data_IF_291963596942
#
_entry.id   IF_291963596942
#
_cell.length_a   1.000
_cell.length_b   1.000
_cell.length_c   1.000
_cell.angle_alpha   90.00
_cell.angle_beta   90.00
_cell.angle_gamma   90.00
#
_symmetry.space_group_name_H-M   'P 1'
#
loop_
_entity.id
_entity.type
_entity.pdbx_description
1 polymer ?
#
# COMPACT_ATOMS: atom_id res chain seq x y z
N UNK A 1 10.41 1.04 23.75
CA UNK A 1 9.08 1.65 22.80
C UNK A 1 9.75 3.24 21.92
N UNK A 2 10.00 2.80 20.31
CA UNK A 2 10.43 3.65 19.66
C UNK A 2 9.34 5.32 19.63
N UNK A 3 9.76 5.85 19.91
CA UNK A 3 9.16 7.24 19.91
C UNK A 3 9.36 7.87 18.73
N UNK A 4 8.66 8.82 18.10
CA UNK A 4 8.48 9.31 16.53
C UNK A 4 10.06 9.81 16.64
N UNK A 5 11.07 9.86 15.46
CA UNK A 5 12.46 9.94 15.73
C UNK A 5 12.68 9.97 14.36
N UNK A 6 13.91 9.51 14.00
CA UNK A 6 14.80 9.15 12.56
C UNK A 6 15.84 8.66 13.03
N UNK A 7 15.72 7.69 11.87
CA UNK A 7 16.90 6.21 11.54
C UNK A 7 17.66 6.89 10.25
N UNK A 8 19.16 7.33 11.02
CA UNK A 8 19.75 7.71 9.63
C UNK A 8 21.32 6.42 9.71
N UNK A 9 21.87 6.56 8.65
CA UNK A 9 22.79 5.62 7.94
C UNK A 9 23.75 6.62 7.07
N UNK A 10 24.92 6.30 7.81
CA UNK A 10 26.06 7.34 6.69
C UNK A 10 26.16 6.52 5.00
N UNK A 11 25.83 7.96 4.30
CA UNK A 11 25.85 7.45 3.26
C UNK A 11 24.39 7.22 2.52
N UNK A 12 23.22 6.82 3.51
CA UNK A 12 21.79 6.33 2.93
C UNK A 12 20.90 7.14 3.07
N UNK A 13 19.76 7.22 2.65
CA UNK A 13 18.60 8.12 3.02
C UNK A 13 18.35 8.28 4.23
N UNK A 14 17.79 9.35 4.71
CA UNK A 14 17.41 9.10 6.15
C UNK A 14 15.63 8.79 6.58
N UNK A 15 15.32 8.02 7.36
CA UNK A 15 13.83 7.28 7.38
C UNK A 15 13.32 8.24 8.21
N UNK A 16 12.43 8.36 8.36
CA UNK A 16 11.43 9.30 9.66
C UNK A 16 10.71 8.41 9.92
N UNK A 17 10.57 7.97 11.37
CA UNK A 17 9.74 7.50 12.05
C UNK A 17 8.60 8.41 13.11
N UNK A 18 7.33 8.15 12.39
CA UNK A 18 6.28 8.58 13.14
C UNK A 18 4.78 8.11 13.84
N UNK A 19 4.26 8.25 14.72
CA UNK A 19 3.87 7.42 15.62
C UNK A 19 2.20 8.55 15.85
N UNK A 20 1.26 8.07 15.06
CA UNK A 20 -0.44 8.44 15.47
C UNK A 20 -0.32 9.18 14.20
N UNK A 21 0.41 9.54 13.53
CA UNK A 21 0.80 10.44 12.40
C UNK A 21 0.04 9.93 10.76
N UNK A 22 -0.17 8.31 10.84
CA UNK A 22 -0.17 7.04 9.65
C UNK A 22 -1.12 7.65 8.58
N UNK A 23 -2.28 8.48 8.96
CA UNK A 23 -3.23 8.96 8.20
C UNK A 23 -2.15 9.99 7.20
N UNK A 24 -1.25 10.95 7.70
CA UNK A 24 -0.64 12.22 7.06
C UNK A 24 0.05 11.62 6.38
N UNK A 25 1.18 10.57 6.65
CA UNK A 25 1.90 9.89 6.27
C UNK A 25 1.40 9.57 4.96
N UNK A 26 0.55 8.59 5.11
CA UNK A 26 -0.33 7.69 4.12
C UNK A 26 -0.77 8.70 2.73
N UNK A 27 -1.32 10.07 3.10
CA UNK A 27 -1.84 10.57 2.24
C UNK A 27 -0.78 11.35 1.46
N UNK A 28 0.29 11.86 2.34
CA UNK A 28 1.89 12.34 1.66
C UNK A 28 2.48 11.90 0.92
N UNK A 29 2.21 10.74 1.03
CA UNK A 29 3.23 9.82 0.18
C UNK A 29 2.64 9.34 -1.41
N UNK A 30 3.69 9.18 -2.17
CA UNK A 30 4.06 8.67 -3.61
C UNK A 30 3.70 7.54 -4.25
N UNK A 31 4.04 6.27 -3.09
CA UNK A 31 4.30 5.14 -3.07
C UNK A 31 3.85 4.71 -1.64
N UNK A 32 3.32 3.58 -1.41
CA UNK A 32 3.23 2.83 0.07
C UNK A 32 3.73 1.42 -0.17
N UNK A 33 5.11 1.12 1.38
CA UNK A 33 5.69 0.02 0.77
C UNK A 33 4.61 -0.58 2.46
N UNK A 34 4.22 -2.34 2.01
CA UNK A 34 3.53 -2.71 3.14
C UNK A 34 3.71 -4.02 2.96
N UNK A 35 3.63 -4.98 4.26
CA UNK A 35 4.17 -5.95 3.96
C UNK A 35 2.44 -7.22 3.80
N UNK A 36 1.57 -6.41 4.34
CA UNK A 36 0.03 -6.88 4.42
C UNK A 36 -1.24 -5.68 4.84
N UNK A 37 -2.28 -6.17 4.42
CA UNK A 37 -3.38 -5.88 5.04
C UNK A 37 -3.96 -4.53 5.21
N UNK A 38 -4.83 -3.61 6.06
CA UNK A 38 -5.20 -2.67 5.34
C UNK A 38 -4.67 -1.77 5.36
N UNK A 39 -3.31 -1.50 5.82
CA UNK A 39 -2.49 0.03 5.18
C UNK A 39 -1.80 -0.73 3.87
N UNK A 40 -2.24 -1.55 2.86
CA UNK A 40 -2.28 -1.68 1.41
C UNK A 40 -3.84 -1.31 1.07
N UNK A 41 -4.84 -1.65 1.93
CA UNK A 41 -6.26 -1.61 1.48
C UNK A 41 -6.56 0.05 1.49
N UNK A 42 -5.96 0.73 2.28
CA UNK A 42 -5.71 2.16 2.02
C UNK A 42 -5.10 2.89 1.05
N UNK A 43 -3.99 2.72 0.77
CA UNK A 43 -3.17 3.17 -0.12
C UNK A 43 -4.10 2.46 -1.44
N UNK A 44 -4.31 2.22 -1.72
CA UNK A 44 -5.78 1.70 -3.00
C UNK A 44 -6.72 2.63 -2.52
N UNK A 45 -7.07 3.27 -1.62
CA UNK A 45 -8.37 3.65 -1.48
C UNK A 45 -7.75 5.33 -1.78
N UNK A 46 -6.74 5.43 -1.57
CA UNK A 46 -5.90 6.72 -1.53
C UNK A 46 -5.61 6.95 -3.39
N UNK A 47 -5.85 5.85 -3.79
CA UNK A 47 -5.01 6.40 -5.19
C UNK A 47 -3.65 6.10 -5.63
N UNK A 48 -3.04 5.17 -4.49
CA UNK A 48 -1.58 5.10 -4.73
C UNK A 48 -1.12 3.97 -5.06
N UNK A 49 -0.15 4.19 -5.68
CA UNK A 49 0.51 2.55 -5.98
C UNK A 49 0.90 1.69 -4.52
N UNK A 50 1.18 0.54 -4.30
CA UNK A 50 1.54 0.06 -3.37
C UNK A 50 2.38 -1.44 -3.67
N UNK A 51 3.49 -1.72 -2.63
CA UNK A 51 4.66 -2.12 -3.08
C UNK A 51 4.62 -3.23 -1.95
N UNK A 52 4.42 -4.47 -1.78
CA UNK A 52 4.25 -5.35 -1.21
C UNK A 52 5.76 -6.03 -0.77
N UNK A 53 6.08 -6.25 -0.04
CA UNK A 53 7.41 -7.27 0.98
C UNK A 53 6.91 -8.27 1.28
N UNK A 54 6.59 -9.55 1.06
CA UNK A 54 6.49 -10.76 2.02
C UNK A 54 7.53 -11.23 2.92
N UNK A 55 7.51 -11.56 3.95
CA UNK A 55 8.66 -12.09 4.61
C UNK A 55 8.09 -13.29 5.51
N UNK A 56 8.75 -13.60 6.37
CA UNK A 56 8.83 -14.86 7.80
C UNK A 56 7.24 -14.40 8.07
N UNK A 57 6.20 -15.05 8.48
CA UNK A 57 4.96 -15.08 8.97
C UNK A 57 3.69 -15.43 8.35
N UNK A 58 2.84 -15.73 8.82
CA UNK A 58 1.49 -16.37 8.59
C UNK A 58 0.70 -15.06 7.69
N UNK A 59 1.14 -13.81 7.82
CA UNK A 59 0.39 -13.15 7.25
C UNK A 59 0.87 -12.08 6.31
N UNK A 60 2.73 -12.90 5.75
CA UNK A 60 3.56 -12.17 5.02
C UNK A 60 4.22 -13.08 3.98
N UNK A 61 3.54 -14.09 3.67
CA UNK A 61 4.05 -15.07 2.48
C UNK A 61 3.86 -14.40 1.12
N UNK A 62 4.26 -14.99 0.40
CA UNK A 62 4.17 -14.87 -1.22
C UNK A 62 2.62 -15.48 -1.69
N UNK A 63 2.23 -16.15 -0.80
CA UNK A 63 0.65 -16.37 -1.14
C UNK A 63 -0.38 -15.67 -0.89
N UNK A 64 0.11 -14.88 0.34
CA UNK A 64 -0.89 -13.81 1.29
C UNK A 64 -0.72 -12.72 0.24
N UNK A 65 0.39 -12.17 -0.43
CA UNK A 65 1.06 -10.99 -1.27
C UNK A 65 0.10 -11.12 -2.03
N UNK A 66 0.10 -12.67 -2.94
CA UNK A 66 -0.71 -12.46 -3.96
C UNK A 66 -2.43 -12.44 -4.09
N UNK A 67 -2.63 -13.04 -2.78
CA UNK A 67 -4.24 -12.92 -2.73
C UNK A 67 -4.81 -11.59 -2.64
N UNK A 68 -4.08 -10.86 -1.66
CA UNK A 68 -3.90 -9.26 -1.87
C UNK A 68 -4.00 -8.38 -2.97
N UNK A 69 -3.39 -8.99 -3.44
CA UNK A 69 -2.90 -8.49 -5.11
C UNK A 69 -4.08 -8.63 -6.05
N UNK A 70 -4.79 -9.98 -5.95
CA UNK A 70 -6.13 -10.04 -6.68
C UNK A 70 -7.04 -9.39 -6.45
N UNK A 71 -7.27 -9.60 -4.93
CA UNK A 71 -8.15 -8.78 -4.04
C UNK A 71 -8.33 -6.89 -4.41
N UNK A 72 -7.20 -6.58 -4.40
CA UNK A 72 -6.95 -5.03 -4.46
C UNK A 72 -6.47 -4.79 -5.63
N UNK A 73 -6.21 -5.13 -6.65
CA UNK A 73 -5.84 -5.07 -7.90
C UNK A 73 -4.63 -4.83 -8.68
N UNK A 74 -4.38 -4.21 -9.97
CA UNK A 74 -3.12 -4.55 -10.35
C UNK A 74 -1.98 -3.15 -10.07
N UNK A 75 -2.27 -2.47 -8.84
CA UNK A 75 -1.90 -1.38 -8.27
C UNK A 75 -1.49 -1.73 -7.27
N UNK A 76 -1.42 -2.76 -7.14
CA UNK A 76 -0.16 -3.74 -5.79
C UNK A 76 0.22 -4.57 -6.47
N UNK A 77 1.70 -4.14 -6.30
CA UNK A 77 3.00 -4.95 -6.21
C UNK A 77 3.67 -5.79 -5.43
N UNK A 78 4.26 -6.53 -6.75
CA UNK A 78 5.17 -7.20 -5.56
C UNK A 78 6.53 -8.21 -5.97
N UNK A 79 7.51 -7.97 -5.59
CA UNK A 79 8.30 -8.23 -6.26
C UNK A 79 8.62 -9.94 -6.58
N UNK A 80 9.11 -10.64 -7.80
CA UNK A 80 9.47 -11.96 -7.88
C UNK A 80 10.60 -12.08 -6.84
N UNK A 81 10.35 -13.56 -6.55
CA UNK A 81 11.57 -14.24 -5.78
C UNK A 81 10.88 -15.01 -4.31
N UNK A 82 11.87 -15.53 -3.74
CA UNK A 82 11.60 -16.43 -2.39
C UNK A 82 11.27 -15.23 -1.57
N UNK A 83 10.27 -14.74 -0.40
CA UNK A 83 10.20 -14.02 0.22
C UNK A 83 11.11 -13.95 1.50
N UNK A 84 11.59 -12.56 1.05
CA UNK A 84 12.85 -12.39 2.51
C UNK A 84 14.34 -13.33 1.54
N UNK A 85 14.52 -13.02 0.24
CA UNK A 85 15.32 -13.92 0.27
C UNK A 85 16.57 -12.29 -0.28
N UNK A 86 17.58 -12.34 -0.45
CA UNK A 86 18.59 -11.26 -1.30
C UNK A 86 18.16 -10.50 -2.37
N UNK A 87 17.75 -11.87 -3.14
CA UNK A 87 17.38 -11.69 -4.75
C UNK A 87 15.94 -10.69 -4.51
N UNK A 88 15.04 -11.55 -3.70
CA UNK A 88 13.63 -10.56 -3.28
C UNK A 88 13.82 -8.96 -3.17
N UNK A 89 14.88 -8.76 -2.49
CA UNK A 89 14.91 -7.58 -1.67
C UNK A 89 15.52 -6.79 -2.50
N UNK A 90 16.62 -7.23 -3.23
CA UNK A 90 16.72 -6.17 -4.29
C UNK A 90 16.43 -5.65 -5.45
N UNK A 91 15.67 -7.08 -5.86
CA UNK A 91 14.09 -7.26 -7.01
C UNK A 91 12.95 -6.04 -5.99
N UNK A 92 13.01 -5.84 -4.85
CA UNK A 92 11.74 -5.21 -4.31
C UNK A 92 12.13 -3.89 -4.22
N UNK A 93 13.89 -3.68 -4.31
CA UNK A 93 14.41 -2.41 -4.06
C UNK A 93 14.56 -1.38 -5.53
N UNK A 94 14.57 -2.17 -6.38
CA UNK A 94 14.50 -1.71 -7.95
C UNK A 94 12.94 -1.45 -8.27
N UNK A 95 12.35 -2.44 -7.97
CA UNK A 95 10.85 -1.85 -8.38
C UNK A 95 10.09 -1.09 -6.97
N UNK A 96 11.01 -0.90 -6.28
CA UNK A 96 10.65 0.54 -5.69
C UNK A 96 10.96 1.96 -6.50
N UNK A 97 12.07 2.04 -6.31
CA UNK A 97 12.43 2.94 -7.32
C UNK A 97 11.84 3.74 -9.02
N UNK A 98 11.60 2.05 -9.42
CA UNK A 98 10.81 2.23 -10.80
C UNK A 98 9.52 2.86 -10.15
N UNK A 99 8.53 2.29 -9.22
CA UNK A 99 7.03 2.81 -9.08
C UNK A 99 7.43 3.96 -8.50
N UNK A 100 8.15 4.27 -7.54
CA UNK A 100 8.18 5.97 -6.92
C UNK A 100 8.75 7.16 -8.21
N UNK A 101 9.22 6.74 -9.39
CA UNK A 101 9.38 7.74 -10.54
C UNK A 101 8.42 7.54 -11.06
N UNK A 102 7.29 6.58 -11.51
CA UNK A 102 6.21 6.34 -12.07
C UNK A 102 5.03 7.18 -11.53
N UNK A 103 4.85 6.87 -9.93
CA UNK A 103 3.70 7.36 -9.31
C UNK A 103 3.68 8.96 -9.85
N UNK A 104 4.94 9.41 -9.73
CA UNK A 104 4.81 10.89 -10.37
C UNK A 104 5.02 11.31 -11.63
N UNK A 105 5.11 10.33 -12.51
CA UNK A 105 5.12 11.39 -13.69
C UNK A 105 4.52 10.44 -14.80
N UNK A 106 4.08 9.13 -14.60
CA UNK A 106 3.40 8.21 -15.36
C UNK A 106 1.93 8.41 -15.15
N UNK A 107 0.74 8.96 -15.81
CA UNK A 107 0.22 9.48 -15.85
C UNK A 107 -1.42 8.07 -16.58
N UNK A 108 -1.11 7.15 -16.76
CA UNK A 108 -1.41 5.87 -16.96
C UNK A 108 -1.40 4.90 -15.42
N UNK A 109 -0.68 4.99 -14.90
CA UNK A 109 -0.31 4.35 -13.52
C UNK A 109 -1.17 5.30 -12.74
N UNK A 110 -1.32 6.58 -12.63
CA UNK A 110 -2.51 7.52 -11.80
C UNK A 110 -3.80 6.99 -12.44
N UNK A 111 -4.14 7.08 -13.42
CA UNK A 111 -5.43 7.08 -13.75
C UNK A 111 -5.77 5.34 -13.62
N UNK A 112 -5.13 4.56 -13.44
CA UNK A 112 -5.24 3.21 -13.08
C UNK A 112 -5.37 2.92 -11.45
N UNK A 113 -4.12 3.70 -11.20
CA UNK A 113 -4.94 3.54 -9.56
C UNK A 113 -6.12 4.37 -9.25
N UNK A 114 -6.97 5.30 -10.05
CA UNK A 114 -8.17 6.34 -9.66
C UNK A 114 -9.24 5.37 -9.81
N UNK A 115 -8.65 4.28 -11.13
CA UNK A 115 -10.03 3.27 -11.20
C UNK A 115 -9.85 2.25 -10.54
N UNK A 116 -9.42 1.56 -9.79
CA UNK A 116 -9.09 0.49 -9.45
C UNK A 116 -9.48 0.59 -8.39
N UNK A 117 -8.98 2.03 -7.30
CA UNK A 117 -9.59 2.04 -6.28
C UNK A 117 -10.71 2.47 -6.18
N UNK A 118 -11.86 3.18 -7.00
CA UNK A 118 -13.27 2.91 -7.41
C UNK A 118 -13.91 1.53 -7.51
N UNK A 119 -13.24 0.86 -8.16
CA UNK A 119 -13.74 -0.68 -8.58
C UNK A 119 -13.74 -1.65 -7.85
N UNK A 120 -12.95 -1.52 -6.43
CA UNK A 120 -12.83 -2.43 -5.51
C UNK A 120 -12.78 -2.03 -4.20
N UNK A 121 -13.12 -0.35 -3.91
CA UNK A 121 -13.59 -0.12 -2.80
C UNK A 121 -14.78 1.07 -2.90
N UNK A 122 -15.11 1.13 -3.77
CA UNK A 122 -16.21 1.54 -4.44
C UNK A 122 -15.82 3.59 -4.19
N UNK A 123 -16.92 3.84 -4.03
CA UNK A 123 -17.18 5.63 -3.98
C UNK A 123 -16.64 5.74 -3.02
N UNK A 124 -16.42 7.14 -2.70
CA UNK A 124 -16.98 8.22 -0.92
C UNK A 124 -18.13 8.02 -0.67
N UNK A 125 -18.16 7.90 0.65
CA UNK A 125 -19.60 8.11 1.03
C UNK A 125 -20.32 6.56 1.34
N UNK A 126 -19.66 5.73 0.96
CA UNK A 126 -19.78 4.16 1.81
C UNK A 126 -20.87 4.22 3.15
N UNK A 127 -20.10 4.40 3.68
CA UNK A 127 -20.61 3.97 5.34
C UNK A 127 -22.07 5.37 5.72
N UNK A 128 -21.84 5.91 4.90
CA UNK A 128 -23.27 6.94 4.64
C UNK A 128 -24.27 6.04 4.53
N UNK A 129 -24.06 5.51 3.05
CA UNK A 129 -24.96 4.16 2.58
C UNK A 129 -25.42 3.25 3.10
N UNK A 130 -24.21 2.66 3.51
CA UNK A 130 -24.61 1.89 4.23
C UNK A 130 -25.55 1.77 5.76
N UNK A 131 -25.31 2.52 6.49
CA UNK A 131 -26.36 3.55 7.37
C UNK A 131 -27.78 3.95 6.92
N UNK A 132 -27.80 4.36 5.80
CA UNK A 132 -29.27 4.93 5.24
C UNK A 132 -29.79 3.13 5.03
N UNK A 133 -29.34 2.40 4.50
CA UNK A 133 -29.69 1.08 4.26
C UNK A 133 -30.17 0.05 5.19
N UNK A 134 -29.34 0.25 6.38
CA UNK A 134 -29.35 -0.41 7.84
C UNK A 134 -30.72 0.38 8.36
N UNK A 135 -30.91 1.66 8.26
CA UNK A 135 -31.93 2.69 8.66
C UNK A 135 -32.92 2.36 8.48
N UNK A 136 -33.07 1.59 6.92
CA UNK A 136 -34.93 1.46 5.89
C UNK A 136 -34.94 0.13 6.37
N UNK A 137 -34.22 -1.02 7.04
CA UNK A 137 -34.61 -1.97 7.20
C UNK A 137 -35.12 -2.03 8.92
N UNK A 138 -35.18 -1.26 9.71
CA UNK A 138 -35.46 -0.89 11.39
C UNK A 138 -37.06 -0.63 10.67
N UNK A 139 -37.78 -1.29 11.80
CA UNK A 139 -39.49 -0.79 11.76
C UNK A 139 -39.62 0.60 12.83
#
# INVERSE_FOLDING_TARGET
>A
TLQAGVLRREGATTIHVHRGAFQAVLQSSDLVIGMAGTAVEQAVGLCRPALQLPGGGPQFTSAFAEAQRRLLGPTVFCAPGEAGSFENLEASAALCLDLLQRSRCDDDLKRCCRKEAERRLGNRGGGLRMANAISGLLP
#
